data_IF_569468325610
#
_entry.id   IF_569468325610
#
_cell.length_a   1.000
_cell.length_b   1.000
_cell.length_c   1.000
_cell.angle_alpha   90.00
_cell.angle_beta   90.00
_cell.angle_gamma   90.00
#
_symmetry.space_group_name_H-M   'P 1'
#
loop_
_entity.id
_entity.type
_entity.pdbx_description
1 polymer ?
#
# COMPACT_ATOMS: atom_id res chain seq x y z
N UNK A 1 -24.64 -22.40 -6.24
CA UNK A 1 -25.09 -21.05 -5.00
C UNK A 1 -23.60 -20.64 -4.81
N UNK A 2 -22.73 -20.16 -5.17
CA UNK A 2 -21.32 -19.17 -4.34
C UNK A 2 -22.54 -18.08 -3.46
N UNK A 3 -22.51 -18.20 -2.70
CA UNK A 3 -22.81 -17.13 -1.34
C UNK A 3 -21.99 -16.13 -1.58
N UNK A 4 -22.11 -14.87 -1.80
CA UNK A 4 -21.41 -13.69 -2.02
C UNK A 4 -20.97 -13.39 -0.94
N UNK A 5 -21.09 -13.35 0.01
CA UNK A 5 -20.89 -13.22 1.32
C UNK A 5 -19.39 -13.06 1.99
N UNK A 6 -18.71 -13.58 1.19
CA UNK A 6 -17.38 -13.54 1.63
C UNK A 6 -16.41 -12.69 0.96
N UNK A 7 -16.84 -11.79 0.18
CA UNK A 7 -16.33 -10.90 -0.85
C UNK A 7 -15.32 -9.97 -0.22
N UNK A 8 -15.47 -9.38 0.91
CA UNK A 8 -15.55 -8.35 1.98
C UNK A 8 -13.97 -8.55 2.55
N UNK A 9 -13.08 -9.57 2.60
CA UNK A 9 -11.83 -9.78 3.75
C UNK A 9 -10.48 -10.41 3.50
N UNK A 10 -10.67 -9.72 1.64
CA UNK A 10 -9.43 -9.93 1.27
C UNK A 10 -8.89 -8.64 0.39
N UNK A 11 -9.31 -7.50 0.67
CA UNK A 11 -8.64 -6.09 0.07
C UNK A 11 -8.15 -5.62 1.62
N UNK A 12 -7.15 -5.01 0.85
CA UNK A 12 -6.19 -4.09 2.03
C UNK A 12 -5.48 -2.65 1.60
N UNK A 13 -5.76 -1.99 2.41
CA UNK A 13 -4.84 -0.42 2.17
C UNK A 13 -3.71 -0.83 2.38
N UNK A 14 -2.47 -0.31 1.97
CA UNK A 14 -0.74 -0.93 1.91
C UNK A 14 -0.14 0.76 2.79
N UNK A 15 0.08 0.68 3.83
CA UNK A 15 1.05 1.63 3.98
C UNK A 15 2.53 1.88 3.15
N UNK A 16 2.67 2.89 2.94
CA UNK A 16 4.38 3.07 2.28
C UNK A 16 5.52 2.30 2.83
N UNK A 17 5.24 1.75 4.53
CA UNK A 17 6.43 1.80 5.32
C UNK A 17 6.32 0.05 4.33
N UNK A 18 5.19 -0.33 4.74
CA UNK A 18 5.22 -2.00 4.09
C UNK A 18 5.66 -2.52 2.83
N UNK A 19 4.74 -1.07 1.54
CA UNK A 19 5.35 -1.22 0.69
C UNK A 19 6.88 -1.28 0.26
N UNK A 20 8.01 -0.75 1.13
CA UNK A 20 9.53 -0.79 0.66
C UNK A 20 9.69 -1.56 1.26
N UNK A 21 9.43 -2.61 2.14
CA UNK A 21 9.54 -3.88 2.44
C UNK A 21 9.74 -5.08 0.77
N UNK A 22 8.60 -4.23 0.33
CA UNK A 22 8.84 -5.58 -1.34
C UNK A 22 9.87 -5.56 -1.49
N UNK A 23 10.68 -4.59 -1.72
CA UNK A 23 12.51 -4.51 -2.68
C UNK A 23 13.44 -5.28 -1.96
N UNK A 24 13.41 -6.03 -0.59
CA UNK A 24 14.19 -6.45 0.09
C UNK A 24 14.10 -8.12 -0.81
N UNK A 25 15.19 -8.52 -0.90
CA UNK A 25 14.92 -10.01 -1.13
C UNK A 25 14.16 -10.91 0.08
N UNK A 26 13.32 -11.73 -0.43
CA UNK A 26 12.88 -12.63 0.78
C UNK A 26 11.42 -12.06 1.48
N UNK A 27 11.18 -10.71 0.90
CA UNK A 27 10.32 -10.35 1.85
C UNK A 27 8.94 -10.95 1.66
N UNK A 28 8.56 -10.97 3.46
CA UNK A 28 7.28 -11.47 3.10
C UNK A 28 6.07 -10.67 2.57
N UNK A 29 6.52 -9.09 2.50
CA UNK A 29 5.55 -8.63 1.72
C UNK A 29 5.21 -9.06 0.39
N UNK A 30 6.16 -9.25 -0.69
CA UNK A 30 6.18 -10.05 -1.62
C UNK A 30 5.65 -11.23 -1.88
N UNK A 31 5.89 -11.71 -1.16
CA UNK A 31 4.75 -13.67 -1.14
C UNK A 31 3.64 -12.80 -1.10
N UNK A 32 2.95 -11.88 0.51
CA UNK A 32 1.78 -11.62 0.30
C UNK A 32 1.09 -10.82 -1.30
N UNK A 33 1.64 -9.79 -1.78
CA UNK A 33 0.91 -8.69 -2.82
C UNK A 33 1.01 -10.08 -3.91
N UNK A 34 2.00 -11.41 -4.22
CA UNK A 34 1.77 -12.16 -5.49
C UNK A 34 0.40 -12.85 -4.96
N UNK A 35 -0.06 -13.30 -4.01
CA UNK A 35 -1.61 -13.91 -3.58
C UNK A 35 -2.97 -13.43 -4.31
N UNK A 36 -3.34 -14.50 -5.44
CA UNK A 36 -4.06 -13.96 -5.64
C UNK A 36 -5.59 -14.16 -5.75
N UNK A 37 -5.64 -13.98 -4.62
CA UNK A 37 -6.92 -14.19 -3.56
C UNK A 37 -6.81 -12.71 -2.90
N UNK A 38 -5.88 -11.96 -3.18
CA UNK A 38 -5.75 -10.63 -2.24
C UNK A 38 -5.50 -9.68 -3.43
N UNK A 39 -6.17 -8.49 -3.16
CA UNK A 39 -6.47 -7.54 -3.35
C UNK A 39 -5.59 -5.57 -2.50
N UNK A 40 -4.68 -5.06 -3.27
CA UNK A 40 -3.95 -4.19 -2.25
C UNK A 40 -3.97 -2.86 -3.74
N UNK A 41 -4.54 -1.54 -2.73
CA UNK A 41 -4.46 -0.90 -3.12
C UNK A 41 -3.72 0.44 -1.81
N UNK A 42 -3.26 1.29 -2.48
CA UNK A 42 -2.45 2.27 -1.83
C UNK A 42 -2.94 3.83 -2.00
N UNK A 43 -2.73 5.19 -1.64
CA UNK A 43 -2.65 6.52 -2.12
C UNK A 43 -1.42 6.63 -3.34
N UNK A 44 -1.77 7.43 -4.05
CA UNK A 44 -0.62 7.36 -5.32
C UNK A 44 0.20 8.20 -4.99
N UNK A 45 0.45 9.33 -3.55
CA UNK A 45 1.49 9.44 -2.80
C UNK A 45 2.23 8.30 -2.53
N UNK A 46 2.24 7.15 -2.25
CA UNK A 46 2.83 6.06 -1.78
C UNK A 46 3.76 5.74 -2.67
N UNK A 47 3.28 5.55 -4.28
CA UNK A 47 4.29 5.37 -5.32
C UNK A 47 5.09 6.77 -5.55
N UNK A 48 5.06 8.00 -4.78
CA UNK A 48 5.90 8.97 -5.37
C UNK A 48 6.71 9.13 -4.80
N UNK A 49 6.56 8.95 -3.28
CA UNK A 49 7.46 8.75 -1.56
C UNK A 49 8.66 7.44 -1.77
N UNK A 50 7.90 6.59 -2.76
CA UNK A 50 9.23 5.29 -3.43
C UNK A 50 9.88 5.75 -3.95
N UNK A 51 9.66 6.75 -5.01
CA UNK A 51 10.69 7.25 -6.21
C UNK A 51 11.16 8.47 -5.43
N UNK A 52 10.85 9.08 -5.04
CA UNK A 52 11.53 9.67 -3.72
C UNK A 52 12.85 8.75 -3.29
N UNK A 53 12.65 7.63 -2.48
CA UNK A 53 13.52 7.39 -1.91
C UNK A 53 14.34 6.26 -2.71
N UNK A 54 14.17 6.52 -4.12
CA UNK A 54 14.69 5.10 -4.88
C UNK A 54 16.43 5.21 -4.07
N UNK A 55 16.92 6.22 -3.74
CA UNK A 55 18.46 6.02 -3.62
C UNK A 55 18.65 5.27 -2.27
N UNK A 56 18.28 5.42 -1.38
CA UNK A 56 18.33 5.18 0.08
C UNK A 56 17.72 3.46 0.01
N UNK A 57 16.47 3.20 -0.98
CA UNK A 57 16.49 1.59 -1.56
C UNK A 57 17.69 1.05 -2.53
N UNK A 58 17.74 1.63 -2.97
CA UNK A 58 19.17 1.00 -3.99
C UNK A 58 20.50 0.71 -2.80
N UNK A 59 20.69 1.43 -2.06
CA UNK A 59 21.71 1.51 -1.14
C UNK A 59 21.61 0.00 0.43
N UNK A 60 20.53 0.19 0.62
CA UNK A 60 20.31 -1.00 1.45
C UNK A 60 19.69 -2.27 1.00
N UNK A 61 19.24 -2.58 -0.09
CA UNK A 61 18.84 -3.64 -1.03
C UNK A 61 19.73 -3.84 -1.80
N UNK A 62 21.06 -3.36 -2.25
CA UNK A 62 22.16 -3.40 -2.96
C UNK A 62 22.07 -3.91 -4.03
N UNK A 63 20.41 -3.87 -4.85
CA UNK A 63 19.93 -3.94 -5.77
C UNK A 63 20.42 -3.20 -6.98
N UNK A 64 20.78 -3.46 -8.42
CA UNK A 64 20.87 -2.59 -9.69
C UNK A 64 19.52 -1.12 -9.80
N UNK A 65 20.20 0.03 -10.48
CA UNK A 65 19.07 1.20 -10.61
C UNK A 65 17.80 -0.02 -12.59
N UNK A 66 18.53 -1.09 -12.33
CA UNK A 66 17.44 -1.50 -13.92
C UNK A 66 16.64 -2.44 -12.80
N UNK A 67 16.83 -3.02 -11.76
CA UNK A 67 16.48 -4.22 -10.87
C UNK A 67 15.30 -2.80 -10.40
N UNK A 68 15.81 -1.62 -9.54
CA UNK A 68 14.71 -1.33 -9.08
C UNK A 68 13.55 -0.71 -9.97
N UNK A 69 13.89 -0.41 -11.30
CA UNK A 69 12.95 0.08 -12.06
C UNK A 69 11.51 -1.41 -12.37
N UNK A 70 12.53 -2.33 -12.47
CA UNK A 70 11.73 -3.55 -12.89
C UNK A 70 10.59 -4.24 -11.63
N UNK A 71 10.99 -4.21 -10.33
CA UNK A 71 10.50 -4.13 -9.29
C UNK A 71 9.83 -3.20 -9.23
N UNK A 72 9.50 -1.68 -9.14
CA UNK A 72 8.22 -0.77 -8.97
C UNK A 72 7.46 -1.21 -10.00
N UNK A 73 8.05 -1.34 -11.44
CA UNK A 73 6.92 -1.75 -12.39
C UNK A 73 6.19 -3.01 -11.99
N UNK A 74 6.47 -4.06 -11.07
CA UNK A 74 6.04 -5.45 -10.92
C UNK A 74 5.05 -4.86 -9.86
N UNK A 75 5.62 -4.00 -8.69
CA UNK A 75 4.60 -3.39 -7.87
C UNK A 75 3.25 -2.73 -8.31
N UNK A 76 3.63 -1.70 -9.31
CA UNK A 76 2.29 -1.20 -9.88
C UNK A 76 1.35 -2.03 -10.49
N UNK A 77 1.93 -3.26 -10.65
CA UNK A 77 0.77 -4.53 -11.61
C UNK A 77 0.21 -5.13 -10.03
N UNK A 78 0.76 -5.06 -8.81
CA UNK A 78 0.34 -5.83 -7.83
C UNK A 78 -0.29 -5.16 -6.78
N UNK A 79 -0.41 -3.82 -7.10
CA UNK A 79 -0.93 -2.69 -5.85
C UNK A 79 -1.78 -2.09 -6.82
N UNK A 80 -3.02 -1.19 -6.53
CA UNK A 80 -3.34 -0.33 -7.12
C UNK A 80 -3.45 0.77 -6.88
N UNK A 81 -2.70 1.87 -6.83
CA UNK A 81 -2.44 3.34 -6.74
C UNK A 81 -3.47 4.01 -6.63
N UNK A 82 -4.28 4.90 -6.12
CA UNK A 82 -6.10 5.60 -5.98
C UNK A 82 -5.17 6.56 -5.78
N UNK A 83 -5.89 7.91 -6.93
CA UNK A 83 -5.32 9.06 -6.64
C UNK A 83 -6.40 9.75 -5.75
N UNK A 84 -5.94 10.81 -4.95
CA UNK A 84 -6.56 11.75 -3.99
C UNK A 84 -7.85 11.95 -4.43
N UNK A 85 -8.09 12.45 -5.17
CA UNK A 85 -9.81 13.02 -5.70
C UNK A 85 -10.91 12.20 -5.86
N UNK A 86 -9.89 10.61 -5.71
CA UNK A 86 -11.19 9.51 -5.53
C UNK A 86 -11.38 9.10 -4.08
N UNK A 87 -10.72 9.30 -3.06
CA UNK A 87 -11.08 9.04 -1.49
C UNK A 87 -10.79 10.66 -0.78
N UNK A 88 -11.03 11.94 -1.40
CA UNK A 88 -10.61 13.16 -0.54
C UNK A 88 -12.17 13.65 -0.53
N UNK A 89 -13.10 12.80 -0.37
CA UNK A 89 -14.37 12.85 0.67
C UNK A 89 -14.32 12.00 1.64
N UNK A 90 -13.39 11.70 1.71
CA UNK A 90 -13.22 10.38 3.05
C UNK A 90 -12.42 11.27 4.06
N UNK A 91 -11.02 12.10 3.60
CA UNK A 91 -10.62 12.82 4.46
C UNK A 91 -11.08 13.71 5.78
N UNK A 92 -12.47 14.30 6.02
CA UNK A 92 -12.94 14.73 6.90
C UNK A 92 -13.56 13.53 7.63
N UNK A 93 -13.84 12.29 7.22
CA UNK A 93 -14.44 11.37 8.01
C UNK A 93 -13.19 10.31 8.96
N UNK A 94 -12.08 10.73 8.27
CA UNK A 94 -10.92 9.72 8.99
C UNK A 94 -10.37 11.00 10.26
N UNK A 95 -10.21 10.37 11.03
CA UNK A 95 -10.31 10.43 12.72
C UNK A 95 -8.99 11.77 12.23
N UNK A 96 -9.11 12.88 13.30
CA UNK A 96 -8.04 13.64 13.58
C UNK A 96 -6.87 13.18 14.65
N UNK A 97 -6.14 12.21 13.07
CA UNK A 97 -4.83 11.99 13.41
C UNK A 97 -3.50 12.19 13.79
N UNK A 98 -2.83 12.75 14.33
CA UNK A 98 -1.53 14.11 14.44
C UNK A 98 -0.50 13.47 12.80
N UNK A 99 -0.88 12.64 12.51
CA UNK A 99 -0.04 12.25 11.06
C UNK A 99 -0.83 12.14 9.89
N UNK A 100 -0.40 13.47 8.91
CA UNK A 100 -1.54 13.34 7.69
C UNK A 100 -1.13 12.46 7.46
N UNK A 101 -0.25 11.61 6.65
CA UNK A 101 -0.06 10.86 5.90
C UNK A 101 -0.81 9.34 6.48
N UNK A 102 -1.21 9.28 7.48
CA UNK A 102 -1.82 8.29 7.98
C UNK A 102 -3.74 8.75 7.82
N UNK A 103 -3.56 9.82 7.72
CA UNK A 103 -5.02 10.44 7.13
C UNK A 103 -5.53 9.65 5.90
N UNK A 104 -4.38 9.96 5.07
CA UNK A 104 -4.87 9.18 3.20
C UNK A 104 -5.25 8.16 2.95
N UNK A 105 -4.07 7.40 4.18
CA UNK A 105 -4.75 5.62 4.27
C UNK A 105 -5.74 5.34 4.74
N UNK A 106 -6.14 5.78 5.66
CA UNK A 106 -7.52 5.67 6.63
C UNK A 106 -8.80 6.17 5.64
N UNK A 107 -8.80 7.32 4.88
CA UNK A 107 -9.77 7.91 4.16
C UNK A 107 -9.97 6.40 2.78
N UNK A 108 -8.82 6.29 2.29
CA UNK A 108 -9.23 5.03 1.31
C UNK A 108 -9.57 4.22 1.97
N UNK A 109 -8.95 3.61 3.28
CA UNK A 109 -9.63 2.26 3.67
C UNK A 109 -10.98 2.79 3.84
N UNK A 110 -11.49 3.50 4.49
CA UNK A 110 -13.42 3.96 4.41
C UNK A 110 -13.78 4.25 3.00
N UNK A 111 -13.33 4.29 2.06
CA UNK A 111 -13.92 4.58 0.55
C UNK A 111 -13.70 2.53 0.52
N UNK A 112 -13.21 2.09 0.40
CA UNK A 112 -12.78 0.93 0.04
C UNK A 112 -13.67 -0.60 0.88
N UNK A 113 -14.11 0.25 2.23
CA UNK A 113 -14.57 -0.98 3.10
C UNK A 113 -13.06 -1.79 3.86
N UNK A 114 -12.46 -1.66 3.54
CA UNK A 114 -11.02 -2.73 3.73
C UNK A 114 -10.13 -2.35 5.28
N UNK A 115 -9.57 -3.08 5.32
CA UNK A 115 -8.59 -2.37 6.68
C UNK A 115 -7.53 -2.06 5.79
N UNK A 116 -6.49 -1.18 6.79
CA UNK A 116 -5.25 -1.18 6.64
C UNK A 116 -3.94 -1.90 6.99
N UNK A 117 -3.26 -2.44 6.35
CA UNK A 117 -2.12 -3.26 6.26
C UNK A 117 -1.00 -2.79 6.89
N UNK A 118 -0.84 -1.84 8.06
CA UNK A 118 0.41 -1.21 8.67
C UNK A 118 1.51 -2.12 9.33
N UNK A 119 2.63 -1.78 9.43
CA UNK A 119 3.42 -1.78 10.60
C UNK A 119 3.54 -1.09 11.65
N UNK A 120 2.89 -0.13 11.76
CA UNK A 120 2.57 0.75 12.47
C UNK A 120 1.52 0.19 13.41
N UNK A 121 1.88 0.18 15.10
CA UNK A 121 0.57 0.15 16.27
C UNK A 121 -0.33 0.97 15.94
N UNK A 122 0.20 2.57 15.41
CA UNK A 122 -1.63 3.36 15.54
C UNK A 122 -2.29 3.33 14.18
N UNK A 123 -1.87 2.45 13.25
CA UNK A 123 -2.97 2.17 12.05
C UNK A 123 -3.66 1.27 12.19
N UNK A 124 -3.78 0.20 13.15
CA UNK A 124 -4.30 -1.48 13.83
C UNK A 124 -5.59 -0.45 13.88
N UNK A 125 -6.69 -0.54 13.29
CA UNK A 125 -8.57 -0.60 13.34
C UNK A 125 -8.36 -1.29 12.73
#
# INVERSE_FOLDING_TARGET
MYDKSTSEMNKFVVDTNVLFTFFWEGSFTKGLLMDPNLEFFAPEFALEEINEHCNEILEKTRISPEKFKDLRRELCVLVEFIPLQEYSNFLKQAPNIPDKDDTDFIALALKLKCPVWSNDSHLKQ
#
